data_IF_170571824757
#
_entry.id   IF_170571824757
#
_cell.length_a   1.000
_cell.length_b   1.000
_cell.length_c   1.000
_cell.angle_alpha   90.00
_cell.angle_beta   90.00
_cell.angle_gamma   90.00
#
_symmetry.space_group_name_H-M   'P 1'
#
loop_
_entity.id
_entity.type
_entity.pdbx_description
1 polymer ?
#
# COMPACT_ATOMS: atom_id res chain seq x y z
N UNK A 1 -12.28 28.65 -11.42
CA UNK A 1 -13.63 29.01 -10.58
C UNK A 1 -14.58 29.17 -11.50
N UNK A 2 -14.69 30.09 -12.64
CA UNK A 2 -15.23 30.73 -13.49
C UNK A 2 -15.90 29.38 -14.12
N UNK A 3 -15.51 28.55 -14.44
CA UNK A 3 -15.97 27.64 -15.57
C UNK A 3 -17.00 26.08 -14.50
N UNK A 4 -16.08 26.26 -13.30
CA UNK A 4 -17.15 25.55 -12.44
C UNK A 4 -18.67 26.15 -12.09
N UNK A 5 -18.91 27.50 -12.28
CA UNK A 5 -20.01 28.14 -12.09
C UNK A 5 -20.90 27.96 -13.44
N UNK A 6 -20.21 28.06 -14.61
CA UNK A 6 -20.83 27.87 -15.74
C UNK A 6 -21.20 26.21 -15.78
N UNK A 7 -20.97 25.24 -15.38
CA UNK A 7 -21.03 23.91 -15.26
C UNK A 7 -22.01 23.92 -14.58
N UNK A 8 -22.43 24.47 -13.00
CA UNK A 8 -23.48 24.50 -12.45
C UNK A 8 -24.52 25.31 -13.15
N UNK A 9 -24.45 26.61 -13.30
CA UNK A 9 -25.64 26.86 -14.08
C UNK A 9 -26.01 25.91 -15.63
N UNK A 10 -25.09 25.04 -16.77
CA UNK A 10 -25.49 25.04 -17.38
C UNK A 10 -26.73 23.59 -16.98
N UNK A 11 -26.34 22.68 -15.75
CA UNK A 11 -26.46 21.59 -15.79
C UNK A 11 -28.05 22.40 -14.77
N UNK A 12 -28.00 23.00 -13.86
CA UNK A 12 -29.62 23.69 -13.46
C UNK A 12 -30.76 24.29 -14.76
N UNK A 13 -30.04 25.02 -15.60
CA UNK A 13 -30.81 25.35 -16.57
C UNK A 13 -31.40 23.84 -17.47
N UNK A 14 -30.83 23.02 -17.36
CA UNK A 14 -31.45 21.87 -18.52
C UNK A 14 -32.40 21.48 -17.23
N UNK A 15 -32.02 21.21 -16.01
CA UNK A 15 -32.85 20.58 -15.03
C UNK A 15 -34.60 21.53 -14.25
N UNK A 16 -33.92 22.73 -15.38
CA UNK A 16 -35.38 23.62 -14.90
C UNK A 16 -36.42 23.58 -16.26
N UNK A 17 -37.73 23.33 -16.00
CA UNK A 17 -38.73 23.25 -16.81
C UNK A 17 -38.79 22.19 -18.23
N UNK A 18 -37.83 21.37 -17.32
CA UNK A 18 -37.62 20.23 -18.51
C UNK A 18 -38.79 18.76 -18.58
N UNK A 19 -39.55 18.69 -19.52
CA UNK A 19 -40.42 17.83 -19.77
C UNK A 19 -39.75 16.67 -20.48
N UNK A 20 -38.76 16.44 -20.57
CA UNK A 20 -38.28 15.29 -21.22
C UNK A 20 -37.36 14.23 -19.88
N UNK A 21 -37.95 13.09 -19.43
CA UNK A 21 -37.81 12.49 -18.46
C UNK A 21 -36.52 11.52 -18.45
N UNK A 22 -36.43 11.07 -19.41
CA UNK A 22 -34.84 10.94 -19.93
C UNK A 22 -33.67 11.52 -20.15
N UNK A 23 -33.79 12.89 -20.31
CA UNK A 23 -33.10 14.26 -20.05
C UNK A 23 -32.95 14.62 -18.75
N UNK A 24 -33.95 14.87 -17.87
CA UNK A 24 -34.19 14.80 -16.52
C UNK A 24 -33.49 14.39 -15.69
N UNK A 25 -32.83 12.96 -15.75
CA UNK A 25 -32.78 11.96 -15.39
C UNK A 25 -31.27 11.79 -15.68
N UNK A 26 -30.98 12.20 -16.71
CA UNK A 26 -29.31 12.17 -17.13
C UNK A 26 -28.88 14.01 -16.11
N UNK A 27 -29.48 15.12 -16.47
CA UNK A 27 -29.09 16.28 -15.86
C UNK A 27 -28.58 15.92 -14.01
N UNK A 28 -29.81 14.70 -13.95
CA UNK A 28 -29.28 14.78 -12.24
C UNK A 28 -28.16 13.82 -12.09
N UNK A 29 -27.66 12.94 -13.14
CA UNK A 29 -27.02 12.21 -12.56
C UNK A 29 -25.62 13.58 -13.32
N UNK A 30 -25.30 14.11 -14.03
CA UNK A 30 -24.42 15.26 -14.04
C UNK A 30 -23.91 15.86 -12.96
N UNK A 31 -25.57 16.47 -12.48
CA UNK A 31 -25.31 17.51 -11.06
C UNK A 31 -25.07 16.38 -9.90
N UNK A 32 -25.03 15.56 -9.77
CA UNK A 32 -24.40 14.07 -8.52
C UNK A 32 -23.18 14.01 -8.98
N UNK A 33 -22.43 13.88 -10.03
CA UNK A 33 -21.03 13.63 -10.08
C UNK A 33 -20.34 15.00 -9.91
N UNK A 34 -20.88 16.67 -10.87
CA UNK A 34 -20.32 17.40 -10.62
C UNK A 34 -20.25 18.00 -8.70
N UNK A 35 -21.81 17.93 -7.75
CA UNK A 35 -21.44 18.05 -6.46
C UNK A 35 -20.56 17.26 -5.74
N UNK A 36 -20.10 15.82 -6.45
CA UNK A 36 -18.90 15.21 -5.51
C UNK A 36 -17.49 15.91 -5.93
N UNK A 37 -17.46 16.70 -6.80
CA UNK A 37 -16.00 16.52 -7.60
C UNK A 37 -15.95 18.48 -7.13
N UNK A 38 -16.83 18.89 -7.00
CA UNK A 38 -16.59 20.63 -6.97
C UNK A 38 -17.32 21.30 -6.11
N UNK A 39 -17.02 22.40 -5.54
CA UNK A 39 -18.10 23.42 -5.31
C UNK A 39 -18.03 24.43 -6.05
N UNK A 40 -19.42 25.02 -6.72
CA UNK A 40 -19.56 26.25 -6.83
C UNK A 40 -18.61 27.55 -6.07
N UNK A 41 -18.75 28.91 -6.86
CA UNK A 41 -18.11 29.62 -5.91
C UNK A 41 -18.81 30.23 -4.77
N UNK A 42 -18.58 31.12 -4.15
CA UNK A 42 -19.51 31.57 -3.20
C UNK A 42 -20.67 32.72 -3.59
N UNK A 43 -20.58 33.13 -4.47
CA UNK A 43 -21.65 33.55 -5.58
C UNK A 43 -22.80 33.05 -5.86
N UNK A 44 -22.51 31.84 -6.23
CA UNK A 44 -23.21 30.74 -6.77
C UNK A 44 -24.03 29.49 -5.65
N UNK A 45 -23.05 29.56 -4.78
CA UNK A 45 -23.33 28.32 -3.81
C UNK A 45 -24.85 28.37 -3.20
N UNK A 46 -25.18 30.04 -2.81
CA UNK A 46 -26.87 29.96 -2.25
C UNK A 46 -27.62 29.40 -3.14
N UNK A 47 -27.82 30.29 -4.73
CA UNK A 47 -28.43 29.36 -5.49
C UNK A 47 -28.77 27.96 -5.67
N UNK A 48 -27.41 27.38 -5.75
CA UNK A 48 -27.34 25.91 -5.98
C UNK A 48 -28.06 25.08 -5.00
N UNK A 49 -27.76 25.35 -3.84
CA UNK A 49 -28.43 24.77 -2.46
C UNK A 49 -29.73 24.90 -2.11
N UNK A 50 -30.46 26.26 -2.51
CA UNK A 50 -31.68 26.64 -2.81
C UNK A 50 -32.44 25.65 -3.96
N UNK A 51 -31.57 25.43 -5.23
CA UNK A 51 -32.09 24.62 -6.07
C UNK A 51 -32.21 22.73 -5.85
N UNK A 52 -31.00 22.33 -4.88
CA UNK A 52 -31.10 21.23 -4.25
C UNK A 52 -31.93 20.62 -3.54
N UNK A 53 -32.20 21.95 -2.90
CA UNK A 53 -33.40 21.46 -1.62
C UNK A 53 -34.76 21.95 -2.07
N UNK A 54 -35.26 22.50 -2.63
CA UNK A 54 -36.79 22.37 -3.61
C UNK A 54 -37.00 21.65 -4.55
N UNK A 55 -36.19 20.67 -4.50
CA UNK A 55 -36.74 19.69 -5.85
C UNK A 55 -36.64 18.34 -5.32
N UNK A 56 -37.90 18.08 -6.05
CA UNK A 56 -38.22 16.38 -5.10
C UNK A 56 -37.62 15.21 -5.42
N UNK A 57 -36.52 15.12 -6.73
CA UNK A 57 -36.14 14.27 -7.35
C UNK A 57 -35.19 13.34 -5.73
N UNK A 58 -35.24 11.92 -6.65
CA UNK A 58 -34.39 11.62 -5.63
C UNK A 58 -33.14 11.84 -5.63
N UNK A 59 -32.12 12.00 -6.11
CA UNK A 59 -30.95 12.00 -5.93
C UNK A 59 -30.74 13.93 -5.70
N UNK A 60 -31.51 14.83 -5.49
CA UNK A 60 -31.29 16.25 -5.05
C UNK A 60 -31.06 15.99 -3.28
N UNK A 61 -31.25 15.77 -2.78
CA UNK A 61 -30.91 15.50 -1.30
C UNK A 61 -29.17 14.66 -1.00
N UNK A 62 -29.33 14.03 -2.13
CA UNK A 62 -27.47 13.26 -1.83
C UNK A 62 -26.83 14.38 -2.24
N UNK A 63 -27.45 14.99 -4.04
CA UNK A 63 -26.26 15.87 -4.30
C UNK A 63 -25.90 17.09 -3.38
N UNK A 64 -26.92 17.61 -2.86
CA UNK A 64 -26.60 18.47 -2.10
C UNK A 64 -25.94 17.86 -0.09
N UNK A 65 -26.04 16.79 0.18
CA UNK A 65 -24.93 16.14 0.96
C UNK A 65 -23.69 15.76 0.65
N UNK A 66 -23.72 15.68 -0.36
CA UNK A 66 -21.87 15.67 -1.77
C UNK A 66 -21.44 17.00 -1.81
N UNK A 67 -22.31 18.19 -1.91
CA UNK A 67 -21.53 19.50 -1.98
C UNK A 67 -21.34 19.49 -0.67
N UNK A 68 -22.25 19.58 0.26
CA UNK A 68 -21.43 20.16 1.99
C UNK A 68 -20.10 19.22 2.04
N UNK A 69 -20.16 18.01 1.67
CA UNK A 69 -18.67 17.22 1.95
C UNK A 69 -17.56 17.66 1.01
N UNK A 70 -18.05 17.56 0.18
CA UNK A 70 -17.16 18.76 -1.19
C UNK A 70 -16.36 19.72 -0.68
N UNK A 71 -17.10 20.91 0.28
CA UNK A 71 -16.95 22.06 0.91
C UNK A 71 -15.91 22.12 1.74
N UNK A 72 -16.24 21.33 2.90
CA UNK A 72 -15.56 20.38 4.53
C UNK A 72 -13.99 19.66 3.94
N UNK A 73 -14.21 19.09 2.75
CA UNK A 73 -13.86 17.84 2.47
C UNK A 73 -12.36 18.34 1.92
N UNK A 74 -12.33 19.66 0.83
CA UNK A 74 -11.87 20.01 -0.80
C UNK A 74 -12.17 19.32 -2.03
N UNK A 75 -11.91 19.67 -2.84
CA UNK A 75 -12.27 19.66 -4.21
C UNK A 75 -11.26 18.65 -4.64
N UNK A 76 -11.49 17.68 -5.49
CA UNK A 76 -10.91 16.71 -6.36
C UNK A 76 -10.04 17.72 -7.28
N UNK A 77 -9.15 17.23 -8.05
CA UNK A 77 -8.08 17.61 -8.93
C UNK A 77 -8.46 16.90 -10.24
N UNK A 78 -9.33 15.87 -10.24
CA UNK A 78 -9.42 15.03 -11.55
C UNK A 78 -11.04 14.48 -11.24
N UNK A 79 -11.81 14.72 -13.09
CA UNK A 79 -13.24 14.18 -13.38
C UNK A 79 -13.15 12.93 -13.08
N UNK A 80 -14.71 12.53 -12.34
CA UNK A 80 -15.27 11.31 -11.87
C UNK A 80 -14.85 10.25 -12.44
N UNK A 81 -14.71 9.42 -11.82
CA UNK A 81 -13.58 8.14 -12.49
C UNK A 81 -14.82 7.27 -13.12
N UNK A 82 -14.51 6.27 -13.92
CA UNK A 82 -15.52 5.66 -14.98
C UNK A 82 -16.27 4.94 -14.02
N UNK A 83 -16.27 4.26 -12.68
CA UNK A 83 -17.16 3.89 -11.63
C UNK A 83 -18.19 4.47 -10.96
N UNK A 84 -17.33 6.12 -10.95
CA UNK A 84 -18.52 6.64 -10.65
C UNK A 84 -19.56 6.91 -11.25
N UNK A 85 -19.44 7.34 -12.33
CA UNK A 85 -20.30 7.54 -13.67
C UNK A 85 -21.31 5.71 -14.04
N UNK A 86 -20.85 5.03 -14.35
CA UNK A 86 -21.59 3.49 -13.95
C UNK A 86 -22.55 3.48 -13.25
N UNK A 87 -22.09 3.32 -11.96
CA UNK A 87 -22.87 3.61 -10.83
C UNK A 87 -23.96 4.63 -10.47
N UNK A 88 -23.94 6.03 -11.09
CA UNK A 88 -25.25 6.62 -11.28
C UNK A 88 -26.39 6.24 -12.25
N UNK A 89 -25.09 5.90 -13.68
CA UNK A 89 -26.21 5.82 -14.32
C UNK A 89 -27.33 4.30 -14.21
N UNK A 90 -26.31 3.47 -13.08
CA UNK A 90 -27.35 2.45 -13.05
C UNK A 90 -28.39 3.36 -11.37
N UNK A 91 -28.60 4.12 -11.15
CA UNK A 91 -28.91 4.92 -10.25
C UNK A 91 -28.59 4.05 -8.73
N UNK A 92 -27.46 4.29 -8.36
CA UNK A 92 -26.86 3.62 -6.97
C UNK A 92 -26.10 4.42 -7.12
N UNK A 93 -26.24 5.19 -6.09
CA UNK A 93 -25.60 6.08 -5.03
C UNK A 93 -24.03 5.69 -4.19
N UNK A 94 -24.27 4.29 -3.92
CA UNK A 94 -23.29 3.73 -3.16
C UNK A 94 -22.20 2.65 -4.24
N UNK A 95 -20.71 3.29 -4.00
CA UNK A 95 -19.92 2.69 -4.74
C UNK A 95 -19.42 1.69 -3.51
N UNK A 96 -18.99 0.35 -4.11
CA UNK A 96 -18.22 0.04 -3.74
C UNK A 96 -16.78 -0.88 -4.41
N UNK A 97 -15.98 -1.08 -3.84
CA UNK A 97 -14.41 -1.35 -4.50
C UNK A 97 -13.74 -2.41 -3.40
N UNK A 98 -13.34 -3.21 -4.43
CA UNK A 98 -13.08 -4.32 -4.06
C UNK A 98 -11.38 -4.64 -3.79
N UNK A 99 -10.82 -4.70 -2.42
CA UNK A 99 -9.48 -4.56 -1.74
C UNK A 99 -9.08 -6.08 -1.35
N UNK A 100 -7.89 -6.55 -2.04
CA UNK A 100 -7.03 -7.78 -1.40
C UNK A 100 -6.17 -7.75 -0.49
N UNK A 101 -6.25 -8.48 -0.04
CA UNK A 101 -4.95 -8.52 0.91
C UNK A 101 -4.03 -9.99 1.10
N UNK A 102 -2.93 -9.39 1.66
CA UNK A 102 -1.55 -10.61 1.37
C UNK A 102 -1.69 -11.59 1.48
N UNK A 103 -3.01 -12.28 2.64
CA UNK A 103 -3.40 -13.57 2.64
C UNK A 103 -3.97 -14.34 1.68
N UNK A 104 -4.36 -13.61 0.36
CA UNK A 104 -5.36 -14.16 -0.67
C UNK A 104 -6.74 -13.85 -0.29
N UNK A 105 -7.05 -13.42 0.61
CA UNK A 105 -8.38 -12.91 0.26
C UNK A 105 -9.08 -11.62 -0.05
N UNK A 106 -9.93 -10.96 0.05
CA UNK A 106 -10.51 -9.78 -0.41
C UNK A 106 -11.68 -9.44 -0.39
N UNK A 107 -12.13 -8.35 0.58
CA UNK A 107 -13.48 -7.74 0.91
C UNK A 107 -13.57 -6.11 -0.01
N UNK A 108 -15.04 -6.24 0.03
CA UNK A 108 -15.29 -5.00 -1.01
C UNK A 108 -15.98 -4.01 0.05
N UNK A 109 -15.63 -3.16 -0.44
CA UNK A 109 -15.86 -1.55 0.86
C UNK A 109 -16.48 -0.64 0.05
N UNK A 110 -17.34 0.36 0.54
CA UNK A 110 -17.87 1.38 0.05
C UNK A 110 -16.79 2.45 0.27
N UNK A 111 -16.74 3.12 -1.02
CA UNK A 111 -16.07 4.50 -1.12
C UNK A 111 -17.04 5.58 -1.79
N UNK A 112 -16.44 6.62 -1.39
CA UNK A 112 -17.43 8.08 -2.56
C UNK A 112 -16.42 8.73 -3.06
N UNK A 113 -17.04 9.98 -3.93
CA UNK A 113 -16.22 10.57 -4.63
C UNK A 113 -15.25 11.62 -3.45
N UNK A 114 -15.81 11.65 -2.13
CA UNK A 114 -14.70 12.46 -1.19
C UNK A 114 -13.60 11.29 -0.28
N UNK A 115 -13.64 10.32 -0.82
CA UNK A 115 -12.89 9.40 -0.06
C UNK A 115 -11.64 9.51 -0.16
N UNK A 116 -10.79 9.59 0.86
CA UNK A 116 -9.05 9.91 0.96
C UNK A 116 -8.44 8.46 1.44
N UNK A 117 -7.26 8.27 0.54
CA UNK A 117 -6.70 7.11 0.98
C UNK A 117 -6.67 6.95 2.23
N UNK A 118 -6.29 7.92 3.15
CA UNK A 118 -6.03 7.53 4.95
C UNK A 118 -7.32 7.11 5.69
N UNK A 119 -8.57 7.87 5.13
CA UNK A 119 -9.89 7.61 5.61
C UNK A 119 -10.41 5.99 5.19
N UNK A 120 -10.14 5.38 3.51
CA UNK A 120 -10.04 4.07 3.28
C UNK A 120 -9.63 3.44 3.69
N UNK A 121 -8.02 3.32 4.54
CA UNK A 121 -6.93 2.42 4.95
C UNK A 121 -7.69 2.48 6.39
N UNK A 122 -8.45 3.42 7.23
CA UNK A 122 -9.21 3.21 8.71
C UNK A 122 -10.32 2.30 8.69
N UNK A 123 -10.73 2.44 7.52
CA UNK A 123 -12.22 1.80 7.39
C UNK A 123 -11.59 0.40 6.74
N UNK A 124 -10.95 0.11 6.14
CA UNK A 124 -10.55 -1.33 5.85
C UNK A 124 -9.59 -1.83 7.67
N UNK A 125 -9.10 -0.79 8.00
CA UNK A 125 -7.91 -1.38 9.75
C UNK A 125 -9.47 -2.13 10.78
N UNK A 126 -10.20 -0.89 10.58
CA UNK A 126 -11.76 -0.92 11.82
C UNK A 126 -12.29 -2.53 11.02
N UNK A 127 -12.59 -2.88 9.59
CA UNK A 127 -13.34 -3.55 9.27
C UNK A 127 -12.80 -4.96 10.11
N UNK A 128 -11.16 -4.85 9.71
CA UNK A 128 -10.38 -6.09 9.88
C UNK A 128 -9.75 -6.62 11.17
N UNK A 129 -10.59 -5.58 12.33
CA UNK A 129 -10.02 -5.30 14.03
C UNK A 129 -8.74 -5.02 14.05
N UNK A 130 -7.81 -4.30 12.83
CA UNK A 130 -6.72 -4.29 13.45
C UNK A 130 -6.51 -3.16 14.61
N UNK A 131 -5.51 -3.31 15.79
CA UNK A 131 -5.75 -2.07 16.66
C UNK A 131 -5.29 -1.04 15.99
N UNK A 132 -4.14 -0.51 14.72
CA UNK A 132 -3.84 0.40 14.10
C UNK A 132 -3.92 0.61 13.10
N UNK A 133 -4.44 1.57 11.97
CA UNK A 133 -4.03 1.17 10.57
C UNK A 133 -2.84 2.33 10.26
N UNK A 134 -1.66 2.69 11.09
CA UNK A 134 -0.51 3.01 11.29
C UNK A 134 0.88 2.58 10.67
N UNK A 135 0.71 2.74 9.55
CA UNK A 135 2.03 1.87 8.48
C UNK A 135 1.54 0.83 7.35
N UNK A 136 -0.07 0.89 7.60
CA UNK A 136 -0.76 0.24 6.24
C UNK A 136 -1.09 1.35 5.27
N UNK A 137 -0.86 0.80 4.09
CA UNK A 137 -1.04 1.48 3.08
C UNK A 137 -2.13 1.16 1.70
N UNK A 138 -2.88 1.97 0.55
CA UNK A 138 -3.59 1.42 -0.23
C UNK A 138 -2.12 1.33 -1.43
N UNK A 139 -2.65 0.44 -2.27
CA UNK A 139 -1.38 0.15 -3.61
C UNK A 139 -2.43 0.13 -4.66
N UNK A 140 -1.86 0.48 -5.76
CA UNK A 140 -2.74 0.15 -7.18
C UNK A 140 -1.72 -0.70 -7.86
N UNK A 141 -2.73 -1.74 -8.07
CA UNK A 141 -1.66 -2.88 -8.90
C UNK A 141 -2.14 -3.05 -10.33
N UNK A 142 -1.97 -2.00 -11.02
CA UNK A 142 -1.84 -2.30 -12.14
C UNK A 142 -0.87 -2.68 -13.69
N UNK A 143 -1.11 -3.48 -14.20
CA UNK A 143 -0.16 -4.18 -15.40
C UNK A 143 1.08 -4.60 -14.36
N UNK A 144 2.14 -4.73 -14.63
CA UNK A 144 3.22 -5.06 -14.08
C UNK A 144 4.01 -3.59 -12.83
N UNK A 145 3.38 -2.91 -12.93
CA UNK A 145 3.48 -1.81 -11.92
C UNK A 145 2.37 -1.61 -10.50
N UNK A 146 3.20 -1.93 -9.47
CA UNK A 146 2.51 -1.76 -7.84
C UNK A 146 3.30 -0.50 -7.09
N UNK A 147 2.03 0.67 -7.01
CA UNK A 147 2.49 1.57 -6.93
C UNK A 147 1.66 1.89 -5.20
N UNK A 148 1.88 2.64 -4.16
CA UNK A 148 1.42 3.48 -2.76
C UNK A 148 0.39 4.45 -3.47
N UNK A 149 -0.75 4.58 -2.69
CA UNK A 149 -1.61 5.76 -2.88
C UNK A 149 -1.12 6.42 -1.36
N UNK A 150 -0.55 7.93 -1.94
CA UNK A 150 -0.60 9.16 -1.26
C UNK A 150 -1.41 8.61 0.18
N UNK A 151 -1.45 8.93 1.08
CA UNK A 151 -2.43 8.78 1.96
C UNK A 151 -3.43 10.20 2.23
N UNK A 152 -3.11 11.62 1.66
CA UNK A 152 -3.48 12.52 1.46
C UNK A 152 -4.68 12.43 0.55
N UNK A 153 -4.34 11.99 -0.63
CA UNK A 153 -5.21 11.93 -1.83
C UNK A 153 -6.12 11.37 -1.91
N UNK A 154 -7.36 12.31 -3.09
CA UNK A 154 -8.46 11.27 -2.76
C UNK A 154 -8.40 10.18 -3.83
N UNK A 155 -9.25 8.70 -3.41
CA UNK A 155 -8.74 7.60 -3.91
C UNK A 155 -9.15 8.01 -5.42
N UNK A 156 -10.19 8.00 -5.68
CA UNK A 156 -10.60 8.10 -7.32
C UNK A 156 -9.77 9.29 -8.24
N UNK A 157 -9.08 10.31 -7.49
CA UNK A 157 -7.74 11.04 -7.86
C UNK A 157 -6.53 10.49 -8.52
N UNK A 158 -6.20 9.41 -7.59
CA UNK A 158 -5.38 8.95 -7.80
C UNK A 158 -5.30 7.75 -8.75
N UNK A 159 -6.29 7.11 -8.56
CA UNK A 159 -6.38 6.29 -9.61
C UNK A 159 -6.71 6.81 -11.15
N UNK A 160 -7.35 7.75 -11.20
CA UNK A 160 -7.22 8.56 -12.89
C UNK A 160 -6.17 9.25 -13.22
N UNK A 161 -5.68 9.60 -12.38
CA UNK A 161 -4.29 9.88 -12.67
C UNK A 161 -3.09 8.68 -13.23
N UNK A 162 -2.94 7.69 -12.31
CA UNK A 162 -2.21 6.66 -12.46
C UNK A 162 -2.49 6.10 -14.05
N UNK A 163 -4.35 5.74 -13.94
CA UNK A 163 -4.43 5.29 -15.52
C UNK A 163 -4.04 5.72 -16.39
N UNK A 164 -4.37 7.07 -16.33
CA UNK A 164 -3.66 8.20 -17.78
C UNK A 164 -2.69 8.36 -17.52
N UNK A 165 -1.33 7.96 -16.65
CA UNK A 165 -0.24 8.41 -17.00
C UNK A 165 0.47 7.14 -17.80
N UNK A 166 -0.15 5.78 -16.92
CA UNK A 166 -0.05 4.48 -17.87
C UNK A 166 -0.59 4.80 -19.57
N UNK A 167 -1.31 5.36 -19.66
CA UNK A 167 -1.97 5.00 -21.23
C UNK A 167 -1.06 6.14 -21.89
N UNK A 168 -0.71 7.31 -21.69
CA UNK A 168 0.42 8.07 -22.30
C UNK A 168 1.54 7.63 -22.56
N UNK A 169 2.07 6.96 -21.79
CA UNK A 169 3.72 6.26 -21.70
C UNK A 169 3.71 4.84 -22.59
N UNK A 170 2.33 4.05 -22.52
CA UNK A 170 2.27 2.68 -23.41
C UNK A 170 2.27 3.07 -24.71
N UNK A 171 1.59 4.16 -25.68
CA UNK A 171 1.27 4.45 -26.66
C UNK A 171 0.84 3.43 -27.39
N UNK A 172 -0.72 2.16 -27.28
CA UNK A 172 -0.62 1.73 -28.15
C UNK A 172 -1.79 1.86 -28.88
N UNK A 173 -2.10 1.61 -29.98
CA UNK A 173 -3.27 1.81 -31.06
C UNK A 173 -4.63 1.55 -30.52
N UNK A 174 -4.76 0.45 -29.89
CA UNK A 174 -5.94 0.08 -29.01
C UNK A 174 -5.58 0.04 -27.48
N UNK A 175 -6.23 0.52 -26.43
CA UNK A 175 -6.29 0.74 -25.73
C UNK A 175 -7.03 -0.80 -24.43
N UNK A 176 -5.99 -1.47 -24.25
CA UNK A 176 -7.23 -2.81 -23.61
C UNK A 176 -7.49 -2.06 -22.35
N UNK A 177 -8.78 -1.94 -22.18
CA UNK A 177 -9.50 -1.92 -20.41
C UNK A 177 -8.33 -1.94 -19.41
N UNK A 178 -7.67 -1.24 -19.13
CA UNK A 178 -6.38 -1.15 -18.10
C UNK A 178 -7.38 -1.66 -16.74
N UNK A 179 -7.35 -2.72 -16.56
CA UNK A 179 -7.76 -3.34 -15.18
C UNK A 179 -6.79 -3.61 -14.22
N UNK A 180 -7.01 -2.69 -12.98
CA UNK A 180 -6.41 -2.45 -11.79
C UNK A 180 -7.08 -2.75 -10.38
N UNK A 181 -5.87 -3.68 -9.63
CA UNK A 181 -6.48 -3.90 -8.59
C UNK A 181 -6.15 -2.99 -7.21
N UNK A 182 -7.02 -3.23 -6.22
CA UNK A 182 -6.73 -2.38 -5.17
C UNK A 182 -5.93 -3.52 -3.95
N UNK A 183 -5.22 -3.20 -3.48
CA UNK A 183 -3.79 -3.93 -2.18
C UNK A 183 -4.41 -3.45 -0.91
N UNK A 184 -4.46 -3.41 0.24
CA UNK A 184 -4.24 -3.17 1.34
C UNK A 184 -3.02 -3.69 1.90
N UNK A 185 -1.90 -3.37 2.15
CA UNK A 185 -0.77 -4.01 2.60
C UNK A 185 0.06 -3.24 3.87
N UNK A 186 0.77 -3.82 4.63
CA UNK A 186 1.93 -3.20 5.67
C UNK A 186 3.20 -2.44 4.28
N UNK A 187 3.17 -1.15 4.58
CA UNK A 187 4.45 -0.46 4.22
C UNK A 187 5.19 -0.15 4.80
N UNK A 188 5.17 0.71 6.04
CA UNK A 188 6.31 1.25 6.92
C UNK A 188 5.95 0.04 8.57
N UNK A 189 7.04 -0.23 8.72
CA UNK A 189 7.77 -1.40 9.90
C UNK A 189 7.78 -0.83 11.08
N UNK A 190 7.76 -0.02 11.42
CA UNK A 190 8.57 0.64 12.88
C UNK A 190 8.15 0.21 14.18
N UNK A 191 6.46 -0.20 13.99
CA UNK A 191 5.61 -0.73 15.01
C UNK A 191 5.31 -1.73 15.08
N UNK A 192 5.82 -2.38 13.83
CA UNK A 192 5.28 -4.03 14.32
C UNK A 192 6.34 -4.77 14.76
N UNK A 193 5.35 -4.88 15.89
CA UNK A 193 5.68 -5.78 16.87
C UNK A 193 4.71 -7.57 16.80
N UNK A 194 5.20 -8.80 16.24
CA UNK A 194 4.80 -9.60 16.34
C UNK A 194 4.26 -10.33 18.04
N UNK A 195 3.06 -10.55 17.68
CA UNK A 195 2.07 -11.02 18.93
C UNK A 195 1.15 -9.76 19.67
N UNK A 196 1.57 -8.48 19.04
CA UNK A 196 0.80 -7.10 19.93
C UNK A 196 -0.52 -6.99 18.99
N UNK A 197 -0.43 -7.34 17.50
CA UNK A 197 -1.63 -7.26 17.24
C UNK A 197 -1.68 -8.61 16.39
N UNK A 198 -2.66 -9.36 17.18
CA UNK A 198 -3.13 -10.35 16.15
C UNK A 198 -3.33 -10.74 14.44
N UNK A 199 -4.38 -9.87 14.49
CA UNK A 199 -4.91 -9.49 12.89
C UNK A 199 -3.60 -9.11 12.12
N UNK A 200 -2.99 -8.34 12.42
CA UNK A 200 -2.06 -7.82 11.36
C UNK A 200 -1.26 -8.77 11.21
N UNK A 201 -0.96 -9.70 12.16
CA UNK A 201 0.20 -10.84 12.12
C UNK A 201 -0.41 -11.37 11.18
N UNK A 202 -1.42 -12.41 11.11
CA UNK A 202 -2.56 -13.63 10.24
C UNK A 202 -2.71 -13.24 9.17
N UNK A 203 -3.26 -12.10 8.56
CA UNK A 203 -3.21 -11.33 7.35
C UNK A 203 -2.37 -10.79 6.61
N UNK A 204 -1.43 -9.77 7.14
CA UNK A 204 -0.78 -9.34 6.90
C UNK A 204 1.02 -9.60 6.86
N UNK A 205 1.08 -9.34 8.00
CA UNK A 205 3.15 -9.44 8.40
C UNK A 205 3.46 -11.17 8.16
N UNK A 206 2.83 -12.31 8.20
CA UNK A 206 3.23 -13.56 7.87
C UNK A 206 3.59 -13.52 6.30
N UNK A 207 2.00 -13.50 5.81
CA UNK A 207 2.11 -13.32 3.83
C UNK A 207 2.97 -12.47 3.87
N UNK A 208 3.38 -11.30 4.18
CA UNK A 208 3.92 -10.15 3.72
C UNK A 208 5.56 -11.08 3.81
N UNK A 209 6.22 -11.60 5.20
CA UNK A 209 7.43 -11.57 5.37
C UNK A 209 7.60 -12.84 4.24
N UNK A 210 6.85 -13.61 4.44
CA UNK A 210 6.99 -15.13 3.91
C UNK A 210 7.81 -15.18 2.56
N UNK A 211 6.98 -14.69 1.51
CA UNK A 211 8.19 -14.70 0.28
C UNK A 211 9.46 -13.65 0.46
N UNK A 212 9.99 -13.02 1.16
CA UNK A 212 11.19 -12.28 1.40
C UNK A 212 12.01 -14.08 1.83
N UNK A 213 11.27 -14.41 2.92
CA UNK A 213 12.52 -15.62 3.16
C UNK A 213 12.84 -16.35 2.09
N UNK A 214 11.72 -17.39 1.48
CA UNK A 214 11.92 -17.99 0.73
C UNK A 214 12.38 -17.52 -0.63
N UNK A 215 12.39 -16.15 -1.20
CA UNK A 215 13.62 -15.49 -1.95
C UNK A 215 15.25 -15.38 -1.16
N UNK A 216 15.46 -15.97 -0.19
CA UNK A 216 16.44 -16.02 0.52
C UNK A 216 16.91 -14.42 0.76
N UNK A 217 16.53 -13.34 1.29
CA UNK A 217 16.75 -12.15 0.83
C UNK A 217 17.61 -11.57 2.53
N UNK A 218 17.30 -12.86 3.26
CA UNK A 218 17.93 -12.57 4.79
C UNK A 218 19.07 -14.07 5.13
N UNK A 219 19.82 -13.49 6.04
CA UNK A 219 21.28 -14.14 6.59
C UNK A 219 20.39 -15.10 7.20
N UNK A 220 20.43 -16.34 7.16
CA UNK A 220 19.22 -17.90 7.55
C UNK A 220 19.96 -18.60 7.87
N UNK A 221 20.80 -19.36 9.31
CA UNK A 221 20.98 -20.21 9.29
C UNK A 221 20.56 -21.74 9.32
N UNK A 222 20.84 -23.18 9.06
CA UNK A 222 20.35 -24.24 8.62
C UNK A 222 19.05 -24.48 9.95
N UNK A 223 19.21 -24.39 10.69
CA UNK A 223 18.62 -24.71 12.33
C UNK A 223 17.93 -23.53 12.51
N UNK A 224 17.49 -22.22 11.64
CA UNK A 224 16.61 -21.17 11.62
C UNK A 224 15.73 -21.95 10.52
N UNK A 225 16.09 -21.96 9.34
CA UNK A 225 15.61 -22.57 8.25
C UNK A 225 14.91 -23.90 8.83
N UNK A 226 15.38 -24.90 9.01
CA UNK A 226 14.56 -26.14 9.67
C UNK A 226 13.07 -25.32 10.70
N UNK A 227 13.18 -24.40 11.81
CA UNK A 227 12.08 -24.09 12.66
C UNK A 227 11.52 -23.67 11.47
N UNK A 228 11.42 -22.78 10.52
CA UNK A 228 10.69 -21.31 9.87
C UNK A 228 9.99 -22.72 8.86
N UNK A 229 10.61 -23.73 8.28
CA UNK A 229 9.54 -24.47 7.26
C UNK A 229 8.83 -25.25 8.33
N UNK A 230 9.09 -25.68 9.31
CA UNK A 230 8.34 -26.81 10.43
C UNK A 230 7.15 -25.87 10.78
N UNK A 231 7.20 -24.17 11.03
CA UNK A 231 5.98 -23.11 11.13
C UNK A 231 5.18 -23.27 9.68
N UNK A 232 5.84 -23.42 9.00
CA UNK A 232 5.42 -23.00 7.23
C UNK A 232 4.34 -24.08 6.88
N UNK A 233 5.13 -25.76 6.92
CA UNK A 233 4.36 -26.46 6.98
C UNK A 233 3.04 -26.74 7.86
N UNK A 234 3.42 -26.37 9.27
CA UNK A 234 2.36 -26.35 10.27
C UNK A 234 0.90 -25.26 9.48
N UNK A 235 1.30 -24.13 9.26
CA UNK A 235 0.52 -23.06 8.77
C UNK A 235 -0.67 -23.60 7.57
N UNK A 236 0.42 -24.50 6.69
CA UNK A 236 -0.26 -25.00 5.75
C UNK A 236 -1.27 -26.22 5.12
N UNK A 237 -0.55 -27.30 6.29
CA UNK A 237 -1.11 -28.66 6.59
C UNK A 237 -2.19 -28.71 8.24
N UNK A 238 -1.44 -27.84 8.59
CA UNK A 238 -1.56 -28.44 10.52
C UNK A 238 -0.88 -29.72 10.66
N UNK A 239 -1.64 -30.47 11.37
CA UNK A 239 -0.71 -31.69 11.98
C UNK A 239 -0.86 -33.33 11.02
N UNK A 240 -0.93 -32.62 9.84
CA UNK A 240 -1.21 -34.02 8.74
C UNK A 240 0.13 -34.05 8.49
N UNK A 241 0.66 -35.56 9.32
CA UNK A 241 1.99 -35.67 8.43
C UNK A 241 2.22 -36.55 7.18
N UNK A 242 1.73 -37.10 6.84
CA UNK A 242 1.12 -37.86 5.50
C UNK A 242 1.77 -37.57 4.58
N UNK A 243 2.02 -35.81 4.48
CA UNK A 243 2.09 -34.84 3.64
C UNK A 243 3.28 -34.16 2.88
N UNK A 244 4.19 -34.77 4.10
CA UNK A 244 5.93 -34.85 4.35
C UNK A 244 6.68 -35.45 3.19
N UNK A 245 5.80 -36.68 2.64
CA UNK A 245 6.72 -36.97 1.57
C UNK A 245 6.64 -36.51 0.29
N UNK A 246 5.77 -35.66 -0.23
CA UNK A 246 5.37 -35.16 -1.45
C UNK A 246 5.81 -33.02 -1.51
N UNK A 247 6.73 -32.67 -0.35
CA UNK A 247 6.53 -31.32 -0.09
C UNK A 247 7.94 -30.82 -1.25
N UNK A 248 7.75 -29.93 -1.58
CA UNK A 248 8.86 -28.97 -2.58
C UNK A 248 9.06 -28.25 -1.75
N UNK A 249 10.84 -28.60 -1.30
CA UNK A 249 11.30 -27.71 -0.13
C UNK A 249 11.63 -25.95 -0.45
N UNK A 250 11.47 -25.74 -1.76
CA UNK A 250 11.31 -24.65 -2.61
C UNK A 250 10.71 -23.73 -1.69
N UNK A 251 9.34 -23.96 -1.28
CA UNK A 251 8.60 -23.29 -1.04
C UNK A 251 8.33 -23.18 0.16
N UNK A 252 8.95 -24.05 1.38
CA UNK A 252 9.48 -23.60 2.79
C UNK A 252 10.53 -23.46 2.90
N UNK A 253 12.00 -23.29 2.23
CA UNK A 253 12.93 -23.04 2.44
C UNK A 253 13.59 -21.62 1.56
N UNK A 254 14.66 -20.80 2.60
CA UNK A 254 15.26 -20.09 1.88
C UNK A 254 15.98 -20.74 0.51
N UNK A 255 15.64 -19.64 -0.52
CA UNK A 255 16.54 -20.33 -2.27
C UNK A 255 18.06 -20.72 -2.12
N UNK A 256 18.34 -20.15 -1.32
CA UNK A 256 19.96 -20.24 -1.28
C UNK A 256 20.32 -21.61 -0.35
N UNK A 257 19.45 -22.08 0.10
CA UNK A 257 19.69 -22.89 1.07
C UNK A 257 19.21 -24.13 0.63
N UNK A 258 18.32 -24.50 -0.02
CA UNK A 258 17.61 -25.49 -0.76
C UNK A 258 18.89 -27.11 -0.58
N UNK A 259 19.84 -26.40 -1.80
CA UNK A 259 21.09 -27.51 -2.44
C UNK A 259 21.43 -27.35 -0.68
N UNK A 260 21.59 -26.96 -0.01
CA UNK A 260 22.78 -27.04 1.30
C UNK A 260 22.95 -28.41 1.74
N UNK A 261 21.83 -29.22 1.82
CA UNK A 261 21.28 -30.31 2.67
C UNK A 261 20.63 -31.36 2.18
N UNK A 262 21.05 -32.50 1.82
CA UNK A 262 19.79 -33.80 0.93
C UNK A 262 18.54 -33.56 1.32
N UNK A 263 17.74 -33.44 0.15
CA UNK A 263 16.62 -33.95 0.47
C UNK A 263 15.74 -34.51 1.81
N UNK A 264 16.53 -35.50 1.98
CA UNK A 264 15.93 -36.48 3.03
C UNK A 264 16.54 -36.44 4.41
N UNK A 265 17.51 -35.17 4.33
CA UNK A 265 17.99 -34.45 5.92
C UNK A 265 17.03 -33.29 6.16
N UNK A 266 16.91 -32.56 5.17
CA UNK A 266 15.76 -31.48 5.47
C UNK A 266 14.77 -32.31 6.04
N UNK A 267 14.35 -33.08 5.16
CA UNK A 267 12.52 -33.60 5.43
C UNK A 267 12.81 -34.70 7.20
N UNK A 268 13.76 -34.94 7.10
CA UNK A 268 14.41 -35.55 8.51
C UNK A 268 13.73 -34.55 9.49
N UNK A 269 14.50 -33.25 9.57
CA UNK A 269 14.92 -32.15 10.77
C UNK A 269 13.51 -31.53 10.78
N UNK A 270 12.98 -30.96 9.67
CA UNK A 270 11.70 -30.64 9.90
C UNK A 270 10.69 -31.09 10.42
N UNK A 271 10.41 -32.72 10.16
CA UNK A 271 9.84 -33.63 10.60
C UNK A 271 9.80 -33.43 12.79
N UNK A 272 10.97 -33.40 12.62
CA UNK A 272 11.52 -33.66 14.24
C UNK A 272 10.90 -31.90 15.08
N UNK A 273 11.19 -31.00 14.05
CA UNK A 273 10.95 -29.55 14.40
C UNK A 273 9.33 -29.55 14.60
N UNK A 274 8.48 -30.06 13.80
CA UNK A 274 6.92 -29.80 13.77
C UNK A 274 6.37 -30.65 14.38
N UNK A 275 6.97 -32.21 15.03
CA UNK A 275 6.19 -32.87 16.13
C UNK A 275 6.45 -32.37 17.33
N UNK A 276 7.51 -31.51 17.56
CA UNK A 276 7.96 -30.93 19.15
C UNK A 276 6.83 -29.65 19.04
N UNK A 277 6.00 -29.07 18.24
CA UNK A 277 4.52 -28.37 18.18
C UNK A 277 3.27 -28.39 17.76
N UNK A 278 2.88 -29.64 18.01
CA UNK A 278 1.86 -30.66 18.02
C UNK A 278 0.65 -30.26 17.95
N UNK A 279 0.63 -29.42 19.67
CA UNK A 279 -0.73 -28.51 19.61
C UNK A 279 -0.87 -26.79 19.16
N UNK A 280 0.15 -26.55 18.29
CA UNK A 280 0.44 -24.79 17.95
C UNK A 280 -0.74 -24.81 16.60
N UNK A 281 -1.88 -23.75 17.07
CA UNK A 281 -2.32 -23.90 16.12
C UNK A 281 -1.74 -23.13 15.03
N UNK A 282 -2.46 -23.16 13.30
CA UNK A 282 -1.70 -22.92 12.48
C UNK A 282 -1.34 -20.98 12.42
N UNK A 283 -2.85 -20.28 13.09
CA UNK A 283 -2.43 -18.91 13.47
C UNK A 283 -1.26 -18.51 14.24
N UNK A 284 -1.37 -19.66 14.97
CA UNK A 284 -0.26 -19.25 16.39
C UNK A 284 1.28 -19.80 15.91
N UNK A 285 1.26 -20.69 14.81
CA UNK A 285 2.57 -21.05 13.98
C UNK A 285 2.91 -19.76 13.15
N UNK A 286 1.90 -18.85 12.57
CA UNK A 286 2.68 -17.94 11.51
C UNK A 286 2.96 -16.74 13.05
N UNK A 287 2.99 -16.35 14.11
CA UNK A 287 3.06 -15.83 15.00
C UNK A 287 4.35 -16.19 15.52
N UNK A 288 4.64 -17.49 15.50
CA UNK A 288 6.14 -17.81 16.21
C UNK A 288 7.37 -17.72 15.08
N UNK A 289 6.94 -17.90 13.46
CA UNK A 289 7.45 -17.94 12.33
C UNK A 289 8.06 -16.41 12.42
N UNK A 290 7.02 -15.41 13.29
CA UNK A 290 7.54 -14.01 12.89
C UNK A 290 8.07 -13.59 14.31
N UNK A 291 8.02 -14.33 15.12
CA UNK A 291 8.93 -13.88 16.15
C UNK A 291 10.29 -14.45 16.35
N UNK A 292 10.40 -15.62 15.49
CA UNK A 292 12.18 -15.61 14.94
C UNK A 292 12.51 -14.84 14.26
N UNK A 293 11.84 -14.30 12.95
CA UNK A 293 12.44 -13.46 11.64
C UNK A 293 12.48 -11.68 12.56
N UNK A 294 11.80 -11.37 13.41
CA UNK A 294 11.37 -10.19 13.84
C UNK A 294 13.23 -9.72 14.74
N UNK A 295 13.79 -11.12 15.26
CA UNK A 295 15.11 -11.08 15.75
C UNK A 295 16.22 -10.77 14.86
N UNK A 296 16.05 -10.58 13.43
CA UNK A 296 17.01 -9.85 12.13
C UNK A 296 16.60 -8.94 11.67
N UNK A 297 17.86 -7.87 11.96
CA UNK A 297 18.18 -6.68 11.69
C UNK A 297 17.19 -6.05 10.29
N UNK A 298 16.63 -7.09 9.34
CA UNK A 298 16.62 -7.40 8.10
C UNK A 298 14.46 -7.43 8.28
N UNK A 299 14.26 -7.94 9.23
CA UNK A 299 12.89 -8.23 9.52
C UNK A 299 11.75 -6.94 8.60
N UNK A 300 10.63 -6.79 8.04
CA UNK A 300 9.99 -5.28 7.71
C UNK A 300 10.79 -5.16 6.73
N UNK A 301 11.40 -5.31 5.95
CA UNK A 301 11.81 -4.22 4.86
C UNK A 301 11.78 -4.86 3.55
N UNK A 302 11.65 -3.86 2.68
CA UNK A 302 11.58 -3.58 1.33
C UNK A 302 13.14 -4.12 0.73
N UNK A 303 13.25 -5.25 -0.18
CA UNK A 303 14.25 -5.36 -0.64
C UNK A 303 14.36 -5.35 -2.18
N UNK A 304 15.80 -4.53 -2.56
CA UNK A 304 16.10 -4.17 -4.19
C UNK A 304 17.50 -4.52 -5.02
N UNK A 305 17.36 -5.59 -5.92
CA UNK A 305 18.57 -5.93 -6.43
C UNK A 305 19.01 -4.59 -6.58
N UNK A 306 19.91 -4.40 -7.10
CA UNK A 306 20.71 -3.37 -7.91
C UNK A 306 21.63 -3.17 -8.22
N UNK A 307 22.71 -2.72 -9.46
CA UNK A 307 24.23 -2.66 -9.55
C UNK A 307 24.25 -1.33 -9.21
N UNK A 308 25.20 -1.39 -8.26
CA UNK A 308 26.14 0.42 -7.59
C UNK A 308 27.22 0.39 -8.59
N UNK A 309 27.64 1.71 -9.06
CA UNK A 309 28.33 2.47 -9.58
C UNK A 309 29.45 3.28 -8.95
N UNK A 310 29.42 3.60 -7.69
CA UNK A 310 29.75 4.38 -7.17
C UNK A 310 31.03 4.16 -6.25
N UNK A 311 30.90 2.99 -5.36
CA UNK A 311 32.06 2.76 -4.87
C UNK A 311 33.06 1.43 -4.57
N UNK A 312 34.21 1.41 -5.00
CA UNK A 312 34.61 0.37 -5.70
C UNK A 312 34.72 -0.80 -4.50
N UNK A 313 34.81 -0.47 -3.33
CA UNK A 313 35.42 -1.24 -2.22
C UNK A 313 33.71 -2.75 -1.73
N UNK A 314 32.53 -1.68 -2.29
CA UNK A 314 31.61 -2.57 -2.40
C UNK A 314 31.46 -3.83 -3.76
N UNK A 315 30.98 -5.08 -3.84
CA UNK A 315 30.34 -5.99 -4.99
C UNK A 315 29.33 -4.57 -5.89
N UNK A 316 29.67 -4.98 -7.32
CA UNK A 316 28.97 -4.00 -7.96
C UNK A 316 27.17 -4.67 -8.16
N UNK A 317 26.85 -5.66 -7.69
CA UNK A 317 25.88 -6.59 -7.38
C UNK A 317 25.36 -6.03 -5.97
N UNK A 318 24.50 -5.58 -5.22
CA UNK A 318 23.94 -5.39 -4.17
C UNK A 318 22.80 -5.25 -3.92
N UNK A 319 22.44 -5.72 -2.73
CA UNK A 319 20.88 -6.13 -2.10
C UNK A 319 20.67 -4.77 -1.06
N UNK A 320 19.94 -4.07 -1.72
CA UNK A 320 19.80 -2.98 -0.50
C UNK A 320 17.98 -3.37 -0.04
N UNK A 321 18.28 -3.15 1.28
CA UNK A 321 17.00 -3.21 2.19
C UNK A 321 17.00 -1.96 2.75
N UNK A 322 15.35 -1.78 2.39
CA UNK A 322 14.92 -0.34 3.46
C UNK A 322 13.72 -0.85 4.42
N UNK A 323 14.03 -0.40 6.10
CA UNK A 323 13.19 -0.64 6.69
C UNK A 323 13.66 0.42 7.78
N UNK A 324 12.58 -0.02 9.05
CA UNK A 324 12.90 0.77 10.14
C UNK A 324 14.23 1.44 10.59
N UNK A 325 15.17 0.43 10.11
CA UNK A 325 16.70 1.31 10.57
C UNK A 325 17.44 2.24 9.83
N UNK A 326 16.65 2.39 8.77
CA UNK A 326 17.10 2.92 6.98
C UNK A 326 17.35 2.46 6.26
N UNK A 327 18.64 2.58 5.22
CA UNK A 327 18.98 1.96 4.25
C UNK A 327 20.04 0.91 4.42
N UNK A 328 20.15 -0.22 4.22
CA UNK A 328 20.85 -1.35 4.18
C UNK A 328 21.52 -1.57 2.92
N UNK A 329 22.81 -2.48 3.54
CA UNK A 329 23.43 -2.56 2.22
C UNK A 329 23.71 -4.17 2.35
N UNK A 330 23.23 -4.94 1.61
CA UNK A 330 23.95 -6.57 2.14
C UNK A 330 24.09 -6.87 0.76
N UNK A 331 25.33 -7.79 1.05
CA UNK A 331 26.15 -8.60 -0.09
C UNK A 331 25.42 -9.79 -0.81
N UNK A 332 25.30 -9.92 -1.62
CA UNK A 332 23.92 -10.91 -2.29
C UNK A 332 24.27 -12.46 -2.10
N UNK A 333 25.60 -12.63 -2.01
CA UNK A 333 25.68 -14.01 -1.84
C UNK A 333 25.65 -14.27 -0.67
N UNK A 334 26.83 -13.83 0.63
CA UNK A 334 26.90 -14.32 1.72
C UNK A 334 25.73 -13.87 3.09
N UNK A 335 25.15 -12.54 2.13
CA UNK A 335 23.41 -12.20 3.07
C UNK A 335 24.49 -10.97 4.04
N UNK A 336 25.81 -10.76 4.31
CA UNK A 336 26.16 -10.58 5.58
C UNK A 336 25.88 -9.10 4.99
N UNK A 337 25.13 -8.37 6.38
CA UNK A 337 25.28 -6.93 6.15
C UNK A 337 26.46 -5.54 6.60
N UNK A 338 27.10 -4.87 4.41
CA UNK A 338 27.90 -4.21 4.96
C UNK A 338 28.10 -3.07 5.33
N UNK A 339 26.48 -2.31 5.61
CA UNK A 339 26.47 -1.12 5.74
C UNK A 339 25.38 -0.84 6.39
N UNK A 340 24.42 -0.14 7.52
CA UNK A 340 23.60 0.69 7.58
C UNK A 340 22.91 2.07 7.36
N UNK A 341 22.94 3.28 6.61
CA UNK A 341 22.94 4.33 6.64
C UNK A 341 21.01 4.44 7.65
N UNK A 342 21.42 5.28 8.73
CA UNK A 342 20.14 5.65 9.48
C UNK A 342 19.63 6.57 8.62
N UNK A 343 18.10 6.82 8.52
CA UNK A 343 17.32 8.30 7.92
C UNK A 343 17.82 9.29 8.15
N UNK A 344 18.71 9.59 9.68
CA UNK A 344 18.99 10.78 10.08
C UNK A 344 20.58 11.09 9.45
N UNK A 345 21.08 10.34 8.91
CA UNK A 345 22.13 10.64 7.88
C UNK A 345 22.18 10.63 6.78
N UNK A 346 20.87 10.51 5.75
CA UNK A 346 21.07 10.78 4.81
C UNK A 346 20.11 12.53 4.27
N UNK A 347 20.76 13.07 3.77
CA UNK A 347 20.87 14.27 3.40
C UNK A 347 20.00 14.68 2.18
N UNK A 348 20.04 13.82 0.87
CA UNK A 348 19.40 13.63 -0.07
C UNK A 348 19.10 12.08 -0.74
N UNK A 349 18.06 12.63 -1.36
CA UNK A 349 17.98 11.31 -2.64
C UNK A 349 16.73 11.56 -3.78
N UNK A 350 17.34 10.86 -4.52
CA UNK A 350 16.44 11.23 -6.04
C UNK A 350 16.29 9.95 -6.51
N UNK A 351 15.25 9.62 -7.73
CA UNK A 351 15.14 8.43 -8.54
C UNK A 351 14.50 8.92 -9.82
N UNK A 352 15.00 7.93 -10.81
CA UNK A 352 14.95 7.99 -12.71
C UNK A 352 14.15 6.75 -12.46
N UNK A 353 13.80 6.80 -13.97
CA UNK A 353 13.53 5.56 -14.75
C UNK A 353 13.97 4.00 -14.73
N UNK A 354 15.60 4.47 -14.39
CA UNK A 354 16.60 3.41 -14.33
C UNK A 354 17.53 3.66 -13.32
N UNK A 355 17.40 4.40 -11.97
CA UNK A 355 18.50 4.61 -11.34
C UNK A 355 18.19 5.04 -10.09
N UNK A 356 18.64 5.00 -9.08
CA UNK A 356 18.08 5.71 -7.54
C UNK A 356 19.82 6.12 -7.04
N UNK A 357 19.60 7.37 -6.43
CA UNK A 357 20.88 7.81 -6.29
C UNK A 357 20.29 8.54 -4.78
N UNK A 358 21.93 7.90 -3.66
CA UNK A 358 21.20 9.06 -2.08
C UNK A 358 22.87 8.88 -1.52
N UNK A 359 22.69 10.88 -1.21
CA UNK A 359 23.99 10.78 -0.26
C UNK A 359 23.66 10.76 1.35
N UNK A 360 24.67 10.19 2.02
CA UNK A 360 24.79 10.41 2.82
C UNK A 360 25.77 11.46 4.11
N UNK A 361 25.30 11.92 5.40
CA UNK A 361 26.23 13.13 5.73
C UNK A 361 26.43 14.39 4.87
N UNK A 362 26.97 14.97 4.94
CA UNK A 362 27.40 16.39 3.91
C UNK A 362 26.99 16.26 2.67
N UNK A 363 26.56 17.38 2.43
CA UNK A 363 26.06 17.69 0.48
C UNK A 363 27.72 17.38 0.12
N UNK A 364 28.25 18.44 0.43
CA UNK A 364 30.00 18.83 -0.53
C UNK A 364 31.02 17.28 0.16
N UNK A 365 31.06 16.93 0.99
CA UNK A 365 31.85 15.36 1.60
C UNK A 365 31.22 14.13 1.91
N UNK A 366 29.90 14.18 1.65
CA UNK A 366 29.04 12.73 1.71
C UNK A 366 29.60 12.43 0.86
N UNK A 367 29.20 10.55 1.00
CA UNK A 367 29.22 9.70 0.23
C UNK A 367 28.06 9.29 -0.29
N UNK A 368 28.25 9.28 -1.63
CA UNK A 368 27.32 8.85 -2.94
C UNK A 368 27.27 7.66 -3.04
N UNK A 369 25.69 7.26 -2.74
CA UNK A 369 25.20 5.81 -3.41
C UNK A 369 24.46 6.01 -4.86
N UNK A 370 24.98 5.16 -5.83
CA UNK A 370 24.64 5.38 -7.24
C UNK A 370 24.27 3.70 -7.35
N UNK A 371 22.66 3.81 -8.10
CA UNK A 371 22.24 2.45 -8.14
C UNK A 371 21.49 2.52 -9.43
N UNK A 372 21.89 1.40 -10.36
CA UNK A 372 20.97 1.49 -11.35
C UNK A 372 19.85 0.33 -11.01
N UNK A 373 18.96 1.06 -11.08
CA UNK A 373 17.51 -0.03 -10.96
C UNK A 373 15.97 0.31 -11.48
N UNK A 374 15.05 -0.14 -12.07
CA UNK A 374 14.17 0.36 -12.64
C UNK A 374 12.86 0.79 -11.61
N UNK A 375 13.45 0.35 -10.11
CA UNK A 375 12.38 0.33 -8.67
C UNK A 375 12.98 1.39 -8.32
N UNK A 376 13.51 2.64 -8.54
CA UNK A 376 13.84 3.49 -7.80
C UNK A 376 12.81 4.55 -7.54
N UNK A 377 11.35 4.60 -8.65
CA UNK A 377 10.18 5.10 -7.29
C UNK A 377 9.48 4.59 -6.68
N UNK A 378 10.20 3.33 -6.46
CA UNK A 378 9.38 2.53 -5.24
C UNK A 378 10.52 2.90 -3.91
N UNK A 379 11.96 2.81 -4.13
CA UNK A 379 12.95 3.22 -2.99
C UNK A 379 12.60 4.57 -2.57
N UNK A 380 12.35 5.50 -3.77
CA UNK A 380 12.27 7.12 -3.20
C UNK A 380 10.77 7.18 -2.40
N UNK A 381 9.72 6.79 -2.60
CA UNK A 381 8.26 6.65 -2.23
C UNK A 381 8.61 5.90 -0.50
N UNK A 382 9.56 4.79 -0.50
CA UNK A 382 9.59 4.27 0.90
C UNK A 382 10.38 5.62 1.97
N UNK A 383 11.40 5.63 1.39
CA UNK A 383 12.53 6.69 2.09
C UNK A 383 11.52 8.08 2.34
N UNK A 384 10.95 8.14 1.60
CA UNK A 384 10.38 9.64 1.54
C UNK A 384 8.85 9.37 3.02
N UNK A 385 8.50 8.13 2.81
CA UNK A 385 7.04 7.97 3.38
C UNK A 385 8.06 7.44 4.86
N UNK A 386 8.92 6.65 5.10
CA UNK A 386 9.64 6.78 6.48
C UNK A 386 10.34 7.90 7.26
N UNK A 387 11.08 8.67 6.62
CA UNK A 387 11.41 10.70 6.98
C UNK A 387 10.17 11.29 7.29
N UNK A 388 9.00 10.94 6.71
CA UNK A 388 7.64 11.71 6.73
C UNK A 388 7.42 11.55 8.37
N UNK A 389 7.49 10.14 8.29
CA UNK A 389 6.57 9.24 9.54
C UNK A 389 7.86 9.67 10.72
N UNK A 390 9.13 9.60 10.72
CA UNK A 390 9.77 10.03 11.99
C UNK A 390 10.01 11.45 12.23
N UNK A 391 9.59 12.24 11.14
CA UNK A 391 9.26 14.08 11.64
C UNK A 391 8.34 13.89 11.95
N UNK A 392 7.20 13.51 12.08
CA UNK A 392 6.05 13.19 12.78
C UNK A 392 6.04 12.94 13.90
N UNK A 393 6.49 11.87 14.68
CA UNK A 393 7.25 11.24 15.71
C UNK A 393 7.73 11.92 16.47
N UNK A 394 8.51 12.43 16.23
CA UNK A 394 9.47 13.69 16.57
C UNK A 394 9.04 14.79 17.05
N UNK A 395 7.86 15.19 15.85
CA UNK A 395 6.83 16.60 16.37
C UNK A 395 6.02 16.11 18.06
N UNK A 396 5.42 15.03 17.70
CA UNK A 396 4.60 14.44 18.46
C UNK A 396 4.85 14.35 20.05
N UNK A 397 6.23 13.68 20.20
CA UNK A 397 6.77 13.63 21.28
C UNK A 397 7.50 15.03 21.31
N UNK A 398 8.08 15.82 21.29
CA UNK A 398 8.16 17.35 21.45
C UNK A 398 6.74 17.78 22.10
N UNK A 399 5.67 18.07 21.30
CA UNK A 399 4.76 18.44 21.75
C UNK A 399 4.01 18.01 23.46
N UNK A 400 3.80 16.94 23.50
CA UNK A 400 3.41 15.86 24.47
C UNK A 400 4.50 16.75 25.89
N UNK A 401 5.55 16.75 25.42
CA UNK A 401 6.93 17.15 26.39
C UNK A 401 6.39 18.45 27.13
N UNK A 402 6.28 19.07 25.90
CA UNK A 402 5.47 20.56 26.51
C UNK A 402 4.24 20.97 27.03
N UNK A 403 3.43 19.72 26.61
CA UNK A 403 2.23 19.99 27.70
C UNK A 403 2.23 19.24 29.25
N UNK A 404 3.23 18.35 29.51
CA UNK A 404 3.83 17.88 30.33
C UNK A 404 4.35 18.47 31.74
N UNK A 405 4.77 19.26 31.30
CA UNK A 405 5.80 20.92 31.93
C UNK A 405 4.62 22.36 31.74
N UNK A 406 3.41 21.93 31.86
CA UNK A 406 2.33 22.76 32.29
C UNK A 406 1.63 22.09 33.57
#
# INVERSE_FOLDING_TARGET
EILKDEIYCQIIKQLTDNGHQASESRGWELMWLASGCFAPSAALLREVNLFLRSRKHQLAADCFARLQRTLKNGQRKHPPHQVEVEAIQHMTTQIYHKVYFPDDTSEAFEVDSSTRAKDFCRNVADRLKLQSSEGFSLFVKILDKVISVPEGDFFFDFVRHLTEWIKKTKQREDPPKYTYQIFFMRKLWTNAIPGKDRMADIIFHYHQELPKLIRGYHKCSIDEAVQLAACIYRVRFGDNTALFENIQLKDFLPADLVDKLPYAEWRKRIIAVHAESQNLSPEDAKIKFLKILYQWSTFGSAFFEVKQTSDPTYPEQLLIAINKNGVNLIHPKSKDLLITYPFTSISNWSSGNTYFNMTVGDIVRGTRLLCESPLGYKMDDLLTSYISLMVQTIHRQSTNASSSRQ
#
